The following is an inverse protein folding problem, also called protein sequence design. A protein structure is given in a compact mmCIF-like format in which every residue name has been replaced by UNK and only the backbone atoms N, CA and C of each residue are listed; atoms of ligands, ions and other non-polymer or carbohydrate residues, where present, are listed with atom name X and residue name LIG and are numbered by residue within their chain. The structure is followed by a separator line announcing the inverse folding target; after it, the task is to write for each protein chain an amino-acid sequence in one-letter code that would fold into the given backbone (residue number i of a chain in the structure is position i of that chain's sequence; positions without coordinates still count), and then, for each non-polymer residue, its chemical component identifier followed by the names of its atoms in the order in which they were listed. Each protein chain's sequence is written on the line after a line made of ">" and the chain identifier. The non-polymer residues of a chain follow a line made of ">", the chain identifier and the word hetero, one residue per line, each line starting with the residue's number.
data_IF_153281185617
#
_entry.id   IF_153281185617
#
_cell.length_a   1.000
_cell.length_b   1.000
_cell.length_c   1.000
_cell.angle_alpha   90.00
_cell.angle_beta   90.00
_cell.angle_gamma   90.00
#
_symmetry.space_group_name_H-M   'P 1'
#
loop_
_entity.id
_entity.type
_entity.pdbx_description
1 polymer ?
#
# COMPACT_ATOMS: atom_id res chain seq x y z
N UNK A 1 -4.96 38.78 18.03
CA UNK A 1 -4.63 37.90 18.59
C UNK A 1 -3.90 36.81 17.76
N UNK A 2 -2.41 36.76 18.17
CA UNK A 2 -1.65 36.21 17.38
C UNK A 2 -1.69 34.69 17.30
N UNK A 3 -1.00 33.99 15.77
CA UNK A 3 -1.49 32.67 15.75
C UNK A 3 -1.45 31.49 16.61
N UNK A 4 -0.37 31.89 17.78
CA UNK A 4 0.21 30.99 19.15
C UNK A 4 -0.78 30.80 19.75
N UNK A 5 -1.25 32.11 19.92
CA UNK A 5 -2.68 32.56 20.87
C UNK A 5 -3.84 32.12 20.54
N UNK A 6 -4.29 31.76 19.82
CA UNK A 6 -5.24 31.75 19.05
C UNK A 6 -5.39 29.57 19.22
N UNK A 7 -4.39 29.17 18.50
CA UNK A 7 -4.02 27.58 18.99
C UNK A 7 -4.19 27.23 20.47
N UNK A 8 -3.35 27.92 21.31
CA UNK A 8 -3.49 27.55 22.88
C UNK A 8 -4.81 27.58 23.11
N UNK A 9 -5.19 28.93 23.10
CA UNK A 9 -6.81 28.66 23.72
C UNK A 9 -7.76 27.82 23.28
N UNK A 10 -7.56 27.31 21.74
CA UNK A 10 -8.40 25.90 21.44
C UNK A 10 -7.99 24.82 22.08
N UNK A 11 -6.13 24.77 22.21
CA UNK A 11 -6.07 23.40 23.05
C UNK A 11 -6.71 23.23 23.94
N UNK A 12 -6.64 24.41 24.70
CA UNK A 12 -6.94 24.05 26.74
C UNK A 12 -8.93 24.40 26.41
N UNK A 13 -9.17 24.93 25.74
CA UNK A 13 -10.87 24.39 25.73
C UNK A 13 -11.27 23.41 25.04
N UNK A 14 -10.23 22.05 24.62
CA UNK A 14 -10.60 21.09 24.37
C UNK A 14 -10.27 20.06 25.32
N UNK A 15 -9.49 20.26 26.07
CA UNK A 15 -8.74 19.23 27.37
C UNK A 15 -10.28 19.29 28.75
N UNK A 16 -11.22 20.13 28.47
CA UNK A 16 -12.34 19.99 29.32
C UNK A 16 -12.88 19.00 29.19
N UNK A 17 -13.81 18.49 27.76
CA UNK A 17 -14.64 17.69 27.44
C UNK A 17 -14.43 16.17 27.65
N UNK A 18 -13.50 16.07 28.43
CA UNK A 18 -13.25 14.47 28.50
C UNK A 18 -13.85 13.60 29.52
N UNK A 19 -14.97 13.87 30.27
CA UNK A 19 -15.98 13.40 31.11
C UNK A 19 -17.28 12.83 30.77
N UNK A 20 -17.23 12.26 29.40
CA UNK A 20 -18.34 11.82 29.19
C UNK A 20 -18.23 9.99 29.03
N UNK A 21 -19.28 8.89 29.26
CA UNK A 21 -18.68 7.70 30.03
C UNK A 21 -18.39 6.93 28.76
N UNK A 22 -18.14 5.74 28.98
CA UNK A 22 -17.67 4.55 28.19
C UNK A 22 -19.17 4.33 26.90
N UNK A 23 -18.62 4.22 26.02
CA UNK A 23 -19.86 3.58 24.92
C UNK A 23 -18.62 2.32 24.40
N UNK A 24 -20.05 1.14 24.76
CA UNK A 24 -19.55 -0.29 24.36
C UNK A 24 -18.94 -0.10 23.41
N UNK A 25 -17.37 -0.59 23.79
CA UNK A 25 -16.46 -0.93 22.33
C UNK A 25 -16.48 -2.76 22.09
N UNK A 26 -17.71 -3.29 22.44
CA UNK A 26 -17.79 -4.84 22.45
C UNK A 26 -18.40 -5.47 21.60
N UNK A 27 -18.13 -5.28 20.71
CA UNK A 27 -19.07 -6.07 19.61
C UNK A 27 -18.49 -6.20 18.16
N UNK A 28 -17.36 -5.73 17.82
CA UNK A 28 -16.98 -6.55 16.63
C UNK A 28 -16.38 -8.13 16.13
N UNK A 29 -16.22 -8.61 16.94
CA UNK A 29 -16.19 -9.94 17.13
C UNK A 29 -17.10 -11.09 17.24
N UNK A 30 -18.37 -10.52 17.54
CA UNK A 30 -20.10 -11.03 17.56
C UNK A 30 -20.79 -11.07 16.58
N UNK A 31 -20.25 -10.28 15.50
CA UNK A 31 -21.15 -10.15 14.10
C UNK A 31 -20.42 -10.85 13.21
N UNK A 32 -19.25 -11.53 13.27
CA UNK A 32 -18.66 -12.56 12.25
C UNK A 32 -19.61 -14.26 12.68
N UNK A 33 -20.60 -14.31 13.64
CA UNK A 33 -21.50 -15.18 14.17
C UNK A 33 -22.56 -15.50 13.64
N UNK A 34 -22.87 -14.33 12.82
CA UNK A 34 -24.73 -14.52 12.43
C UNK A 34 -24.55 -14.72 10.76
N UNK A 35 -23.44 -14.65 10.36
CA UNK A 35 -23.07 -14.42 8.47
C UNK A 35 -22.64 -15.49 8.00
N UNK A 36 -22.86 -16.74 7.94
CA UNK A 36 -21.81 -18.10 7.85
C UNK A 36 -20.92 -18.17 8.01
N UNK A 37 -20.20 -19.34 8.31
CA UNK A 37 -18.62 -19.61 8.75
C UNK A 37 -17.60 -19.34 7.42
N UNK A 38 -16.63 -18.63 7.51
CA UNK A 38 -15.64 -18.16 6.59
C UNK A 38 -15.07 -19.63 5.96
N UNK A 39 -14.99 -20.97 6.86
CA UNK A 39 -14.48 -22.14 6.80
C UNK A 39 -15.02 -22.66 5.47
N UNK A 40 -16.50 -22.19 4.81
CA UNK A 40 -16.55 -22.70 3.66
C UNK A 40 -16.93 -21.40 3.08
N UNK A 41 -16.64 -21.19 0.88
CA UNK A 41 -16.74 -20.77 -0.15
C UNK A 41 -17.96 -19.87 0.11
N UNK A 42 -19.37 -20.53 0.32
CA UNK A 42 -20.25 -19.82 0.73
C UNK A 42 -20.70 -19.20 1.51
N UNK A 43 -19.99 -19.39 2.65
CA UNK A 43 -19.74 -18.23 3.78
C UNK A 43 -19.08 -17.04 3.30
N UNK A 44 -17.84 -17.30 2.71
CA UNK A 44 -17.00 -16.09 2.13
C UNK A 44 -17.77 -14.93 0.89
N UNK A 45 -18.55 -16.05 0.53
CA UNK A 45 -19.45 -15.04 -0.81
C UNK A 45 -20.76 -14.64 0.46
N UNK A 46 -21.36 -15.28 1.03
CA UNK A 46 -22.54 -14.36 2.12
C UNK A 46 -21.78 -12.87 2.96
N UNK A 47 -20.62 -12.86 2.86
CA UNK A 47 -20.40 -11.59 3.52
C UNK A 47 -20.11 -10.36 2.36
N UNK A 48 -20.64 -10.42 0.97
CA UNK A 48 -20.81 -9.62 -0.52
C UNK A 48 -22.08 -9.28 -0.57
N UNK A 49 -23.06 -8.07 -0.33
CA UNK A 49 -24.18 -7.82 -0.89
C UNK A 49 -24.36 -7.60 -2.46
N UNK A 50 -24.08 -8.64 -3.09
CA UNK A 50 -23.45 -8.42 -4.60
C UNK A 50 -25.06 -8.53 -5.47
N UNK A 51 -25.80 -8.59 -6.43
CA UNK A 51 -26.79 -8.12 -7.03
C UNK A 51 -26.51 -9.38 -7.57
N UNK A 52 -28.15 -10.26 -7.10
CA UNK A 52 -27.71 -11.79 -7.75
C UNK A 52 -28.66 -12.15 -9.16
N UNK A 53 -28.62 -11.14 -9.91
CA UNK A 53 -29.59 -11.09 -11.13
C UNK A 53 -27.91 -10.99 -12.44
N UNK A 54 -26.86 -11.18 -11.87
CA UNK A 54 -25.74 -10.97 -12.80
C UNK A 54 -24.39 -11.97 -12.42
N UNK A 55 -23.56 -11.88 -12.82
CA UNK A 55 -22.11 -12.59 -12.62
C UNK A 55 -21.08 -11.42 -12.41
N UNK A 56 -20.67 -11.49 -11.51
CA UNK A 56 -19.97 -10.25 -10.99
C UNK A 56 -18.29 -10.62 -11.59
N UNK A 57 -17.27 -10.35 -12.58
CA UNK A 57 -16.62 -11.10 -13.20
C UNK A 57 -15.33 -9.37 -13.04
N UNK A 58 -15.41 -8.34 -12.48
CA UNK A 58 -15.22 -7.43 -12.76
C UNK A 58 -14.13 -7.20 -11.36
N UNK A 59 -13.51 -8.04 -10.32
CA UNK A 59 -13.21 -7.82 -8.91
C UNK A 59 -11.55 -6.92 -9.54
N UNK A 60 -11.16 -7.55 -10.11
CA UNK A 60 -9.58 -7.32 -10.67
C UNK A 60 -9.78 -5.80 -10.53
N UNK A 61 -10.94 -5.24 -11.19
CA UNK A 61 -10.85 -3.44 -11.46
C UNK A 61 -10.97 -3.51 -10.09
N UNK A 62 -12.26 -3.29 -9.66
CA UNK A 62 -13.03 -2.80 -8.62
C UNK A 62 -13.68 -4.34 -7.76
N UNK A 63 -13.88 -4.46 -6.45
CA UNK A 63 -14.59 -5.12 -5.79
C UNK A 63 -15.40 -4.63 -4.74
N UNK A 64 -16.69 -5.52 -4.59
CA UNK A 64 -17.38 -5.33 -3.19
C UNK A 64 -16.85 -5.27 -2.19
N UNK A 65 -17.00 -4.45 -0.99
CA UNK A 65 -16.58 -4.49 0.23
C UNK A 65 -17.81 -5.97 1.28
N UNK A 66 -16.76 -6.75 2.06
CA UNK A 66 -17.27 -7.75 2.73
C UNK A 66 -17.82 -7.20 3.83
N UNK A 67 -18.74 -7.72 4.22
CA UNK A 67 -19.34 -7.26 5.32
C UNK A 67 -18.82 -6.39 6.76
N UNK A 68 -17.75 -6.67 7.20
CA UNK A 68 -16.94 -6.52 8.57
C UNK A 68 -16.75 -4.85 7.49
N UNK A 69 -16.06 -4.76 7.03
CA UNK A 69 -15.40 -3.68 5.65
C UNK A 69 -16.77 -2.71 5.47
N UNK A 70 -17.74 -3.18 5.52
CA UNK A 70 -19.01 -2.34 5.32
C UNK A 70 -19.43 -1.70 6.37
N UNK A 71 -19.21 -2.78 7.32
CA UNK A 71 -19.97 -1.98 9.05
C UNK A 71 -18.87 -1.28 9.43
N UNK A 72 -17.68 -1.03 9.00
CA UNK A 72 -16.34 -0.02 9.61
C UNK A 72 -16.98 1.12 9.03
N UNK A 73 -16.89 0.72 7.64
CA UNK A 73 -17.06 2.43 6.84
C UNK A 73 -18.28 2.93 7.95
N UNK A 74 -19.27 2.59 7.99
CA UNK A 74 -20.45 3.03 8.53
C UNK A 74 -20.11 3.24 10.09
N UNK A 75 -19.73 2.64 10.51
CA UNK A 75 -19.59 2.81 12.26
C UNK A 75 -18.78 4.23 12.10
N UNK A 76 -17.93 4.55 11.61
CA UNK A 76 -16.73 5.80 11.32
C UNK A 76 -17.57 6.78 10.68
N UNK A 77 -18.23 6.35 9.44
CA UNK A 77 -19.39 7.21 8.93
C UNK A 77 -20.17 8.18 10.21
N UNK A 78 -20.69 7.22 10.94
CA UNK A 78 -21.79 7.85 11.82
C UNK A 78 -21.27 8.51 12.91
N UNK A 79 -19.77 8.44 13.34
CA UNK A 79 -19.03 8.63 14.68
C UNK A 79 -18.40 10.50 14.13
N UNK A 80 -18.63 10.26 12.80
CA UNK A 80 -17.78 11.64 12.32
C UNK A 80 -19.01 12.37 12.00
N UNK A 81 -20.31 12.15 11.54
CA UNK A 81 -21.50 12.79 11.40
C UNK A 81 -21.96 13.54 12.70
N UNK A 82 -21.97 12.67 13.61
CA UNK A 82 -22.69 13.01 14.86
C UNK A 82 -21.60 14.29 15.78
N UNK A 83 -20.09 13.78 15.21
CA UNK A 83 -19.10 14.74 16.39
C UNK A 83 -17.76 14.63 15.42
N UNK A 84 -18.08 15.45 14.54
CA UNK A 84 -16.81 15.20 13.60
C UNK A 84 -15.60 15.69 14.47
N UNK A 85 -15.06 16.48 15.20
CA UNK A 85 -14.09 17.12 15.68
C UNK A 85 -13.65 16.22 16.88
N UNK A 86 -14.81 15.72 17.78
CA UNK A 86 -14.42 15.08 18.65
C UNK A 86 -13.89 13.28 18.47
N UNK A 87 -14.83 12.80 17.34
CA UNK A 87 -14.58 11.88 17.19
C UNK A 87 -13.49 11.28 16.07
N UNK A 88 -13.20 12.63 15.33
CA UNK A 88 -11.77 12.49 14.41
C UNK A 88 -10.95 12.17 15.69
N UNK A 89 -10.60 13.13 16.38
CA UNK A 89 -9.48 13.72 17.61
C UNK A 89 -9.51 12.25 18.20
N UNK A 90 -10.25 11.69 18.76
CA UNK A 90 -10.41 10.46 19.63
C UNK A 90 -9.44 9.24 18.95
N UNK A 91 -10.39 9.19 17.61
CA UNK A 91 -10.35 7.92 16.67
C UNK A 91 -8.91 7.91 15.71
N UNK A 92 -8.25 8.97 15.24
CA UNK A 92 -7.45 9.25 14.18
C UNK A 92 -6.15 8.32 14.51
N UNK A 93 -5.71 8.93 15.78
CA UNK A 93 -4.10 8.01 15.66
C UNK A 93 -4.24 6.90 16.29
N UNK A 94 -5.39 6.46 16.58
CA UNK A 94 -5.61 4.10 16.60
C UNK A 94 -6.30 3.75 15.86
N UNK A 95 -6.94 4.53 14.68
CA UNK A 95 -7.46 3.62 13.49
C UNK A 95 -6.20 3.49 12.74
N UNK A 96 -5.38 4.65 12.50
CA UNK A 96 -3.98 4.44 11.79
C UNK A 96 -3.17 3.75 12.02
N UNK A 97 -3.07 3.63 13.58
CA UNK A 97 -1.69 2.38 14.00
C UNK A 97 -2.76 1.30 13.64
N UNK A 98 -4.12 1.31 13.45
CA UNK A 98 -4.79 -0.57 13.42
C UNK A 98 -4.54 -0.77 12.01
N UNK A 99 -4.47 -0.13 11.56
CA UNK A 99 -4.35 0.25 10.25
C UNK A 99 -3.05 -0.74 9.48
N UNK A 100 -2.13 0.07 10.48
CA UNK A 100 -0.45 0.01 10.12
C UNK A 100 0.14 -1.80 10.45
N UNK A 101 -0.68 -1.78 11.67
CA UNK A 101 -0.51 -2.88 12.22
C UNK A 101 -0.79 -3.98 11.46
N UNK A 102 -2.06 -4.30 11.28
CA UNK A 102 -3.24 -5.22 9.97
C UNK A 102 -2.33 -5.43 8.89
N UNK A 103 -2.16 -4.29 8.28
CA UNK A 103 -1.31 -4.59 7.13
C UNK A 103 0.55 -4.82 7.12
N UNK A 104 1.03 -4.48 8.08
CA UNK A 104 2.52 -5.49 8.59
C UNK A 104 2.17 -6.78 9.08
N UNK A 105 1.13 -7.03 9.57
CA UNK A 105 0.84 -8.88 10.35
C UNK A 105 0.16 -9.53 8.84
N UNK A 106 -0.32 -9.00 8.06
CA UNK A 106 -0.85 -9.76 6.52
C UNK A 106 0.53 -9.62 5.95
N UNK A 107 1.53 -8.45 5.33
CA UNK A 107 2.59 -8.59 4.60
C UNK A 107 4.09 -9.09 5.43
N UNK A 108 3.54 -9.64 6.93
CA UNK A 108 4.90 -10.16 7.29
C UNK A 108 6.25 -8.54 7.26
N UNK A 109 5.48 -7.57 7.28
CA UNK A 109 6.69 -6.36 7.82
C UNK A 109 6.04 -5.61 9.11
N UNK A 110 7.33 -4.79 9.17
CA UNK A 110 7.47 -4.20 10.45
C UNK A 110 6.15 -2.27 10.15
N UNK A 111 5.41 -2.57 10.95
CA UNK A 111 4.38 -1.05 10.78
C UNK A 111 5.15 0.71 10.30
N UNK A 112 6.71 0.62 10.69
CA UNK A 112 7.16 1.17 10.18
C UNK A 112 7.67 1.72 8.85
N UNK A 113 7.66 0.46 8.28
CA UNK A 113 7.97 0.48 7.11
C UNK A 113 6.77 0.70 5.94
N UNK A 114 5.63 0.91 6.17
CA UNK A 114 4.43 1.29 5.51
C UNK A 114 4.03 2.49 5.48
N UNK A 115 3.91 3.32 4.31
CA UNK A 115 3.28 4.52 3.76
C UNK A 115 1.84 3.99 3.88
N UNK A 116 0.59 5.19 4.17
CA UNK A 116 -0.67 4.81 3.91
C UNK A 116 -0.48 5.65 2.27
N UNK A 117 -1.59 5.12 1.28
CA UNK A 117 -2.40 6.00 0.07
C UNK A 117 -3.15 5.93 -0.17
N UNK A 118 -3.79 6.49 -1.30
CA UNK A 118 -5.65 6.42 -1.74
C UNK A 118 -5.80 5.09 -2.85
N UNK A 119 -4.60 5.30 -2.97
CA UNK A 119 -4.17 3.70 -4.55
C UNK A 119 -2.82 3.34 -4.45
N UNK A 120 -2.97 2.48 -5.70
CA UNK A 120 -1.79 2.35 -6.55
C UNK A 120 -0.76 3.74 -7.19
N UNK A 121 -2.23 3.97 -7.92
CA UNK A 121 -1.56 5.26 -8.84
C UNK A 121 -1.11 6.38 -7.88
N UNK A 122 -1.67 6.66 -7.09
CA UNK A 122 -0.85 7.91 -5.92
C UNK A 122 0.42 7.26 -5.28
N UNK A 123 0.08 5.83 -5.02
CA UNK A 123 1.56 5.71 -4.07
C UNK A 123 2.81 5.26 -5.22
N UNK A 124 2.69 4.87 -6.55
CA UNK A 124 3.77 5.04 -7.70
C UNK A 124 4.10 6.71 -7.60
N UNK A 125 3.01 7.58 -7.97
CA UNK A 125 3.06 9.15 -8.39
C UNK A 125 4.08 9.31 -6.98
N UNK A 126 3.77 9.15 -5.37
CA UNK A 126 4.61 9.56 -4.69
C UNK A 126 6.27 8.82 -4.20
N UNK A 127 5.92 7.24 -4.90
CA UNK A 127 7.12 6.63 -4.36
C UNK A 127 8.15 7.20 -5.51
N UNK A 128 7.83 6.85 -6.87
CA UNK A 128 8.76 7.38 -8.16
C UNK A 128 8.82 8.81 -8.40
N UNK A 129 7.73 9.71 -7.83
CA UNK A 129 7.62 11.46 -7.86
C UNK A 129 9.17 11.56 -6.71
N UNK A 130 9.25 10.78 -5.47
CA UNK A 130 10.37 10.92 -4.61
C UNK A 130 11.46 10.39 -4.49
N UNK A 131 11.77 9.52 -5.50
CA UNK A 131 12.95 8.93 -5.78
C UNK A 131 14.44 9.73 -5.86
N UNK A 132 15.74 9.48 -5.32
CA UNK A 132 16.25 10.57 -5.34
C UNK A 132 17.23 9.95 -6.98
N UNK A 133 17.11 10.60 -8.08
CA UNK A 133 17.85 10.44 -8.93
C UNK A 133 18.73 11.09 -9.79
N UNK A 134 19.55 11.15 -11.05
CA UNK A 134 20.20 12.44 -11.27
C UNK A 134 20.42 12.03 -12.87
N UNK A 135 21.25 13.16 -13.22
CA UNK A 135 20.94 13.22 -14.95
C UNK A 135 21.98 11.97 -15.20
N UNK A 136 21.74 10.91 -16.21
CA UNK A 136 22.47 10.28 -16.97
C UNK A 136 22.24 8.91 -15.94
N UNK A 137 21.33 8.83 -14.73
CA UNK A 137 20.60 7.49 -14.62
C UNK A 137 19.59 6.89 -15.24
N UNK A 138 19.41 5.95 -15.05
CA UNK A 138 18.36 5.36 -15.71
C UNK A 138 17.27 3.70 -14.97
N UNK A 139 16.32 4.49 -15.34
CA UNK A 139 15.00 3.64 -14.98
C UNK A 139 14.56 2.46 -15.58
N UNK A 140 14.98 1.43 -15.61
CA UNK A 140 14.82 0.26 -16.10
C UNK A 140 12.87 -0.31 -15.68
N UNK A 141 12.71 -0.96 -16.90
CA UNK A 141 11.27 -0.69 -16.55
C UNK A 141 10.60 -1.78 -17.87
N UNK A 142 9.57 -2.47 -18.55
CA UNK A 142 9.16 -3.22 -18.94
C UNK A 142 8.04 -2.77 -19.97
N UNK A 143 7.74 -3.08 -21.54
CA UNK A 143 6.44 -2.85 -22.10
C UNK A 143 5.04 -3.63 -21.92
N UNK A 144 5.60 -3.83 -20.62
CA UNK A 144 4.34 -4.80 -20.39
C UNK A 144 3.93 -4.49 -18.94
N UNK A 145 4.34 -3.16 -17.92
CA UNK A 145 4.08 -2.40 -17.27
C UNK A 145 2.56 -1.16 -17.53
N UNK A 146 1.89 -1.49 -16.62
CA UNK A 146 0.60 -0.41 -16.25
C UNK A 146 0.84 0.79 -17.09
N UNK A 147 0.15 1.58 -17.64
CA UNK A 147 0.42 3.29 -18.03
C UNK A 147 0.77 3.87 -16.48
N UNK A 148 0.09 3.84 -15.65
CA UNK A 148 0.45 4.63 -14.63
C UNK A 148 2.07 4.33 -13.81
N UNK A 149 2.16 3.19 -13.95
CA UNK A 149 3.63 3.07 -13.70
C UNK A 149 4.70 4.29 -14.83
N UNK A 150 4.31 3.62 -16.44
CA UNK A 150 5.32 3.80 -17.10
C UNK A 150 4.92 5.78 -17.21
N UNK A 151 3.71 6.67 -16.47
CA UNK A 151 4.02 7.76 -16.77
C UNK A 151 4.46 8.35 -15.71
N UNK A 152 4.11 7.89 -14.59
CA UNK A 152 5.16 7.89 -12.95
C UNK A 152 6.51 8.17 -13.15
N UNK A 153 7.10 6.98 -14.10
CA UNK A 153 8.58 6.92 -14.05
C UNK A 153 9.22 7.79 -15.22
N UNK A 154 8.28 8.18 -15.96
CA UNK A 154 8.53 9.16 -17.47
C UNK A 154 8.54 10.75 -16.15
N UNK A 155 7.42 11.11 -15.64
CA UNK A 155 7.76 12.13 -15.08
C UNK A 155 8.72 12.42 -14.15
N UNK A 156 8.89 11.39 -13.52
CA UNK A 156 10.50 11.58 -12.50
C UNK A 156 11.49 11.89 -13.36
N UNK A 157 11.77 10.93 -14.59
CA UNK A 157 12.86 11.41 -15.16
C UNK A 157 12.85 12.61 -15.94
N UNK A 158 11.93 13.14 -16.19
CA UNK A 158 11.72 14.37 -16.84
C UNK A 158 11.65 15.67 -16.17
N UNK A 159 12.56 15.62 -14.91
CA UNK A 159 12.38 16.51 -13.92
C UNK A 159 13.48 16.31 -13.46
N UNK A 160 14.67 14.95 -13.31
CA UNK A 160 16.05 14.99 -12.96
C UNK A 160 16.84 14.65 -14.03
N UNK A 161 16.33 14.83 -15.61
CA UNK A 161 17.15 14.67 -16.10
C UNK A 161 17.71 13.09 -16.63
N UNK A 162 16.93 11.89 -15.78
CA UNK A 162 17.63 10.60 -15.78
C UNK A 162 16.89 10.29 -16.95
N UNK A 163 16.67 8.67 -17.84
CA UNK A 163 16.63 8.02 -18.96
C UNK A 163 15.11 6.90 -18.11
N UNK A 164 14.18 6.57 -19.32
CA UNK A 164 13.27 5.84 -18.78
C UNK A 164 13.60 4.65 -20.16
N UNK A 165 14.42 3.21 -19.85
CA UNK A 165 14.46 2.40 -20.83
C UNK A 165 13.61 1.36 -20.67
N UNK A 166 12.38 0.93 -21.16
CA UNK A 166 11.37 0.03 -21.47
C UNK A 166 12.57 -1.33 -22.49
N UNK A 167 11.92 -2.68 -22.13
CA UNK A 167 12.04 -4.17 -22.28
C UNK A 167 11.32 -4.96 -22.42
N UNK A 168 10.97 -5.71 -23.42
CA UNK A 168 10.39 -7.23 -23.22
C UNK A 168 11.20 -8.19 -22.63
N UNK A 169 10.42 -8.55 -21.49
CA UNK A 169 10.94 -9.59 -20.49
C UNK A 169 10.76 -11.30 -21.11
N UNK A 170 10.08 -11.36 -22.57
CA UNK A 170 10.17 -12.19 -22.31
C UNK A 170 9.41 -12.17 -23.97
N UNK A 171 9.41 -13.36 -25.12
CA UNK A 171 9.54 -13.19 -26.76
C UNK A 171 7.92 -13.82 -26.91
N UNK A 172 7.10 -15.08 -26.46
CA UNK A 172 6.29 -15.61 -26.25
C UNK A 172 5.50 -16.24 -25.01
N UNK A 173 4.36 -15.39 -24.71
CA UNK A 173 3.56 -15.76 -23.38
C UNK A 173 3.58 -16.65 -23.45
N UNK A 174 3.29 -17.63 -24.12
CA UNK A 174 3.35 -19.52 -24.19
C UNK A 174 3.95 -20.50 -23.90
N UNK A 175 5.27 -19.57 -23.85
CA UNK A 175 6.76 -20.24 -23.72
C UNK A 175 7.61 -19.90 -22.67
N UNK A 176 6.99 -18.56 -22.01
CA UNK A 176 8.13 -18.05 -20.99
C UNK A 176 8.10 -19.09 -19.87
N UNK A 177 9.55 -18.81 -19.59
CA UNK A 177 10.41 -19.44 -18.37
C UNK A 177 10.46 -18.56 -17.58
N UNK A 178 10.93 -18.88 -16.36
CA UNK A 178 11.58 -17.70 -15.54
C UNK A 178 13.19 -17.65 -15.49
N UNK A 179 13.77 -18.38 -16.16
CA UNK A 179 15.05 -17.90 -16.62
C UNK A 179 14.98 -17.03 -17.96
N UNK A 180 14.35 -17.26 -18.67
CA UNK A 180 14.53 -16.28 -19.56
C UNK A 180 13.91 -14.55 -19.11
N UNK A 181 13.00 -15.04 -18.32
CA UNK A 181 12.47 -13.59 -17.20
C UNK A 181 13.98 -12.64 -16.90
N UNK A 182 14.19 -13.52 -16.34
CA UNK A 182 15.75 -13.67 -15.52
C UNK A 182 16.83 -12.72 -16.21
N UNK A 183 17.21 -14.09 -16.91
CA UNK A 183 18.41 -13.58 -17.96
C UNK A 183 18.22 -11.87 -18.83
N UNK A 184 16.92 -12.02 -19.25
CA UNK A 184 16.47 -10.53 -19.97
C UNK A 184 16.57 -9.34 -19.30
N UNK A 185 16.46 -9.51 -17.62
CA UNK A 185 16.07 -8.78 -17.38
C UNK A 185 17.66 -8.54 -17.24
N UNK A 186 18.06 -9.14 -16.23
CA UNK A 186 19.78 -9.39 -15.83
C UNK A 186 21.09 -8.62 -16.69
N UNK A 187 20.52 -9.06 -18.31
CA UNK A 187 21.61 -8.77 -19.32
C UNK A 187 21.36 -6.75 -19.49
N UNK A 188 19.45 -6.88 -19.47
CA UNK A 188 19.24 -5.81 -19.41
C UNK A 188 19.79 -4.15 -18.68
N UNK A 189 20.34 -4.50 -17.57
CA UNK A 189 20.90 -4.00 -16.57
C UNK A 189 22.46 -3.41 -17.18
N UNK A 190 22.27 -2.18 -16.64
CA UNK A 190 23.65 -1.02 -17.17
C UNK A 190 24.13 -0.22 -15.50
N UNK A 191 25.22 0.11 -16.25
CA UNK A 191 26.16 0.62 -14.97
C UNK A 191 25.36 2.03 -14.85
N UNK A 192 24.48 2.68 -15.79
CA UNK A 192 23.75 3.60 -15.10
C UNK A 192 22.03 3.29 -14.70
N UNK A 193 22.07 2.19 -14.70
CA UNK A 193 20.77 1.48 -14.33
C UNK A 193 20.62 1.78 -12.28
N UNK A 194 19.97 2.52 -12.84
CA UNK A 194 19.77 3.03 -10.87
C UNK A 194 18.46 2.16 -10.38
N UNK A 195 17.38 1.67 -10.81
CA UNK A 195 16.06 1.52 -10.38
C UNK A 195 15.18 0.47 -11.22
N UNK A 196 15.38 -0.26 -11.01
CA UNK A 196 14.49 -1.38 -11.68
C UNK A 196 13.03 -1.26 -11.47
N UNK A 197 11.96 -0.87 -12.07
CA UNK A 197 10.44 -1.19 -11.67
C UNK A 197 9.78 -2.26 -12.71
N UNK A 198 8.81 -3.08 -11.88
CA UNK A 198 8.14 -3.47 -12.52
C UNK A 198 6.78 -4.14 -12.05
N UNK A 199 5.82 -4.24 -12.98
CA UNK A 199 4.04 -5.24 -12.37
C UNK A 199 4.67 -6.39 -11.67
N UNK A 200 4.43 -6.85 -11.08
CA UNK A 200 4.03 -8.29 -10.21
C UNK A 200 3.44 -9.21 -11.33
N UNK A 201 1.81 -9.20 -11.40
CA UNK A 201 0.91 -9.42 -11.88
C UNK A 201 0.70 -8.81 -13.50
N UNK A 202 1.34 -8.95 -14.45
CA UNK A 202 0.33 -8.45 -15.17
C UNK A 202 -0.88 -7.93 -15.76
N UNK A 203 -2.01 -6.91 -15.72
CA UNK A 203 -3.42 -6.83 -15.80
C UNK A 203 -3.85 -7.05 -17.51
N UNK A 204 -2.92 -7.25 -17.98
CA UNK A 204 -3.25 -7.42 -19.60
C UNK A 204 -2.99 -9.25 -19.72
N UNK A 205 -2.10 -9.77 -19.20
CA UNK A 205 -1.57 -11.20 -19.80
C UNK A 205 -2.02 -12.12 -18.70
N UNK A 206 -2.42 -11.68 -17.25
CA UNK A 206 -2.66 -12.52 -15.96
C UNK A 206 -1.13 -13.44 -15.82
N UNK A 207 0.22 -12.81 -16.45
CA UNK A 207 1.18 -13.61 -16.32
C UNK A 207 2.05 -13.05 -14.47
N UNK A 208 2.35 -13.91 -13.84
CA UNK A 208 3.04 -12.88 -12.63
C UNK A 208 4.80 -13.28 -12.87
N UNK A 209 5.45 -12.48 -12.64
CA UNK A 209 6.40 -11.88 -12.39
C UNK A 209 7.30 -13.30 -11.54
N UNK A 210 8.06 -13.50 -11.55
CA UNK A 210 9.00 -14.19 -10.21
C UNK A 210 9.93 -13.30 -9.76
N UNK A 211 9.13 -12.50 -9.35
CA UNK A 211 9.79 -10.98 -8.48
C UNK A 211 11.43 -12.08 -7.39
N UNK A 212 10.79 -13.20 -6.38
CA UNK A 212 11.64 -13.51 -5.93
C UNK A 212 13.08 -13.84 -6.50
N UNK A 213 12.89 -14.07 -7.92
CA UNK A 213 14.36 -14.74 -8.81
C UNK A 213 15.21 -13.44 -9.58
N UNK A 214 13.97 -12.60 -9.43
CA UNK A 214 14.51 -11.14 -10.20
C UNK A 214 15.21 -10.33 -8.93
N UNK A 215 14.77 -10.16 -7.93
CA UNK A 215 15.18 -9.94 -6.64
C UNK A 215 16.77 -10.56 -6.07
N UNK A 216 16.74 -11.79 -6.38
CA UNK A 216 17.94 -12.62 -5.94
C UNK A 216 19.30 -12.52 -6.93
N UNK A 217 18.92 -12.12 -8.44
CA UNK A 217 19.96 -11.38 -9.73
C UNK A 217 20.35 -9.84 -9.21
N UNK A 218 19.64 -8.82 -8.79
CA UNK A 218 19.17 -8.20 -8.45
C UNK A 218 20.25 -7.76 -7.65
N UNK A 219 20.36 -8.83 -6.18
CA UNK A 219 21.07 -8.35 -5.24
C UNK A 219 22.53 -8.64 -5.53
N UNK A 220 22.68 -10.26 -6.35
CA UNK A 220 23.82 -10.38 -6.85
C UNK A 220 24.79 -9.19 -7.59
N UNK A 221 23.57 -8.38 -8.51
CA UNK A 221 24.38 -7.42 -9.47
C UNK A 221 24.74 -6.16 -8.25
N UNK A 222 24.09 -6.25 -7.04
CA UNK A 222 24.16 -4.82 -6.35
C UNK A 222 25.55 -5.19 -5.49
N UNK A 223 26.00 -7.03 -5.03
CA UNK A 223 27.14 -7.20 -4.27
C UNK A 223 28.56 -6.40 -5.30
N UNK A 224 28.55 -6.16 -6.52
CA UNK A 224 29.58 -5.64 -7.49
C UNK A 224 29.04 -4.12 -7.25
N UNK A 225 28.57 -3.29 -7.01
CA UNK A 225 28.21 -1.78 -6.85
C UNK A 225 28.17 -0.92 -5.57
N UNK A 226 28.87 0.07 -5.82
CA UNK A 226 28.71 1.05 -4.97
C UNK A 226 27.38 0.98 -4.00
N UNK A 227 27.07 1.67 -2.60
CA UNK A 227 25.70 1.95 -2.35
C UNK A 227 24.98 3.02 -2.23
N UNK A 228 26.18 3.89 -3.11
CA UNK A 228 25.18 5.25 -3.79
C UNK A 228 24.69 5.02 -5.30
N UNK A 229 25.31 3.46 -6.19
CA UNK A 229 24.69 3.24 -7.43
C UNK A 229 24.01 1.67 -7.45
N UNK A 230 23.56 1.33 -6.19
CA UNK A 230 22.55 0.44 -6.11
C UNK A 230 21.42 -0.07 -6.73
N UNK A 231 21.49 -0.89 -7.25
CA UNK A 231 19.73 -0.73 -7.74
C UNK A 231 19.02 -0.90 -6.89
N UNK A 232 17.62 -0.19 -7.05
CA UNK A 232 16.36 -0.21 -6.59
C UNK A 232 15.16 -1.20 -6.98
N UNK A 233 14.86 -1.85 -6.72
CA UNK A 233 13.69 -2.83 -6.81
C UNK A 233 12.64 -2.27 -6.38
N UNK A 234 11.78 -2.06 -7.17
CA UNK A 234 10.25 -1.41 -7.19
C UNK A 234 9.58 -2.43 -7.69
N UNK A 235 8.34 -2.93 -7.03
CA UNK A 235 7.26 -3.74 -7.39
C UNK A 235 5.75 -2.98 -7.58
N UNK A 236 5.01 -3.20 -8.70
CA UNK A 236 3.80 -3.13 -8.39
C UNK A 236 3.13 -4.04 -8.05
N UNK A 237 2.47 -3.99 -6.75
CA UNK A 237 1.68 -5.58 -6.52
C UNK A 237 0.13 -5.19 -6.16
N UNK A 238 -0.24 -4.71 -7.14
CA UNK A 238 -1.70 -4.11 -7.26
C UNK A 238 -2.57 -5.44 -7.57
N UNK A 239 -2.16 -6.19 -8.44
CA UNK A 239 -2.87 -7.50 -8.58
C UNK A 239 -2.19 -8.46 -8.03
N UNK A 240 -1.52 -8.54 -6.98
CA UNK A 240 -0.61 -9.57 -6.34
C UNK A 240 -1.44 -9.46 -4.84
N UNK A 241 -1.24 -8.52 -4.32
CA UNK A 241 -2.47 -8.34 -2.80
C UNK A 241 -3.59 -8.52 -2.61
N UNK A 242 -3.77 -9.41 -2.17
CA UNK A 242 -5.08 -10.04 -1.76
C UNK A 242 -5.23 -11.24 -2.63
N UNK A 243 -4.15 -12.08 -3.64
CA UNK A 243 -4.15 -12.77 -4.50
C UNK A 243 -3.34 -14.04 -4.37
N UNK A 244 -1.77 -13.19 -3.82
CA UNK A 244 -0.55 -14.37 -3.57
C UNK A 244 -0.85 -14.25 -2.50
N UNK A 245 -0.21 -15.72 -1.89
CA UNK A 245 -0.04 -15.54 -0.25
C UNK A 245 1.94 -15.71 -0.07
N UNK A 246 2.41 -14.40 0.56
CA UNK A 246 4.01 -14.54 0.45
C UNK A 246 4.15 -13.32 1.75
N UNK A 247 5.38 -13.42 1.77
CA UNK A 247 5.99 -12.29 2.66
C UNK A 247 6.84 -11.46 2.03
N UNK A 248 7.09 -10.32 2.42
CA UNK A 248 7.90 -8.99 2.22
C UNK A 248 9.36 -9.53 2.32
N UNK A 249 9.92 -10.03 3.47
CA UNK A 249 10.84 -10.50 3.49
C UNK A 249 11.57 -11.65 2.42
N UNK A 250 10.68 -12.76 1.95
CA UNK A 250 11.02 -13.54 1.21
C UNK A 250 11.14 -13.35 -0.03
N UNK A 251 9.84 -12.11 -0.68
CA UNK A 251 9.96 -11.51 -2.01
C UNK A 251 11.17 -10.75 -2.44
N UNK A 252 11.83 -10.05 -1.28
CA UNK A 252 13.49 -9.24 -1.35
C UNK A 252 13.66 -8.11 -2.29
N UNK A 253 12.08 -7.75 -2.55
CA UNK A 253 11.97 -6.23 -3.57
C UNK A 253 12.57 -5.12 -2.39
N UNK A 254 12.53 -3.81 -2.92
CA UNK A 254 13.13 -2.85 -1.72
C UNK A 254 11.67 -2.28 -1.43
N UNK A 255 11.16 -2.14 -2.66
CA UNK A 255 9.57 -1.19 -2.40
C UNK A 255 8.36 -1.95 -3.37
N UNK A 256 7.11 -2.46 -2.29
CA UNK A 256 6.12 -2.90 -2.42
C UNK A 256 4.55 -1.81 -2.76
N UNK A 257 4.11 -1.35 -3.97
CA UNK A 257 2.92 -0.22 -3.98
C UNK A 257 1.94 -1.38 -4.52
N UNK A 258 0.59 -1.13 -3.77
CA UNK A 258 -0.36 -1.71 -3.58
C UNK A 258 -1.63 -0.89 -3.83
N UNK A 259 -2.77 -0.78 -4.53
CA UNK A 259 -3.99 -0.19 -3.89
C UNK A 259 -5.26 -1.78 -3.23
N UNK A 260 -5.55 -1.17 -2.16
CA UNK A 260 -6.38 -2.33 -1.21
C UNK A 260 -7.92 -2.84 -1.71
N UNK A 261 -7.86 -1.77 -2.83
CA UNK A 261 -9.62 -1.52 -3.47
C UNK A 261 -9.78 -2.89 -4.56
N UNK A 262 -9.10 -3.79 -4.62
CA UNK A 262 -8.93 -4.92 -5.56
C UNK A 262 -9.29 -5.86 -4.60
N UNK A 263 -8.22 -7.06 -4.85
CA UNK A 263 -8.48 -8.47 -4.65
C UNK A 263 -8.40 -8.45 -3.23
N UNK A 264 -7.82 -7.47 -2.58
CA UNK A 264 -8.26 -7.46 -0.77
C UNK A 264 -9.35 -7.25 -0.39
N UNK A 265 -10.37 -6.71 -1.36
CA UNK A 265 -11.78 -6.32 -0.66
C UNK A 265 -11.50 -5.12 0.12
N UNK A 266 -10.71 -4.14 0.07
CA UNK A 266 -10.39 -3.32 1.13
C UNK A 266 -11.17 -1.85 0.68
N UNK A 267 -11.51 -1.25 1.27
CA UNK A 267 -12.30 0.72 0.57
C UNK A 267 -11.49 0.65 -0.19
N UNK A 268 -12.59 1.11 -1.33
CA UNK A 268 -12.08 2.44 -2.22
C UNK A 268 -11.66 3.43 -1.62
N UNK A 269 -10.20 3.89 -2.52
CA UNK A 269 -9.46 5.22 -1.85
C UNK A 269 -8.58 4.61 -1.00
N UNK A 270 -8.26 3.56 -0.75
CA UNK A 270 -6.99 2.97 -0.02
C UNK A 270 -5.92 2.77 -0.78
N UNK A 271 -4.75 2.23 -0.21
CA UNK A 271 -3.67 1.44 -1.08
C UNK A 271 -2.32 1.92 0.36
N UNK A 272 -1.46 1.21 0.03
CA UNK A 272 0.15 1.22 0.58
C UNK A 272 1.10 1.12 -0.35
N UNK A 273 2.35 1.59 0.48
CA UNK A 273 3.68 1.66 -0.07
C UNK A 273 4.55 0.94 1.12
N UNK A 274 5.00 0.21 1.34
CA UNK A 274 5.73 -0.43 1.77
C UNK A 274 7.19 -0.53 1.63
N UNK A 275 8.24 0.09 1.93
CA UNK A 275 9.74 0.14 1.63
C UNK A 275 10.57 -0.56 2.96
N UNK A 276 11.54 -1.47 2.21
CA UNK A 276 12.25 -1.49 3.55
C UNK A 276 12.89 -0.51 3.81
N UNK A 277 13.60 -1.10 5.19
CA UNK A 277 14.30 -0.06 5.87
C UNK A 277 15.31 0.56 5.28
N UNK A 278 16.29 -0.16 4.80
CA UNK A 278 17.25 0.34 3.92
C UNK A 278 17.03 1.16 2.63
N UNK A 279 15.72 1.00 2.12
CA UNK A 279 15.54 1.44 0.92
C UNK A 279 14.95 3.32 0.93
N UNK A 280 14.24 3.03 2.17
CA UNK A 280 13.41 4.74 2.58
C UNK A 280 14.42 5.91 2.11
N UNK A 281 15.69 5.46 2.34
CA UNK A 281 16.66 6.98 2.72
C UNK A 281 16.68 7.27 1.23
N UNK A 282 15.84 6.65 0.36
CA UNK A 282 16.48 7.10 -1.18
C UNK A 282 14.71 7.96 -1.82
N UNK A 283 13.89 7.70 -0.80
CA UNK A 283 12.53 7.91 -1.48
C UNK A 283 12.74 9.62 -0.43
N UNK A 284 11.64 10.54 -1.25
CA UNK A 284 11.80 11.82 -0.23
C UNK A 284 10.46 12.07 -0.83
N UNK A 285 9.71 12.23 0.57
CA UNK A 285 8.03 13.03 0.50
C UNK A 285 7.69 14.14 -0.95
N UNK A 286 6.64 13.90 -1.27
CA UNK A 286 6.43 15.42 -2.17
C UNK A 286 5.24 15.89 -2.21
N UNK A 287 4.78 15.53 -0.92
CA UNK A 287 3.42 15.90 -0.53
C UNK A 287 3.43 15.70 0.85
N UNK A 288 3.54 16.92 1.86
CA UNK A 288 3.43 16.58 3.06
C UNK A 288 2.53 15.89 4.18
N UNK A 289 3.23 15.45 5.19
CA UNK A 289 2.55 14.42 6.10
C UNK A 289 1.78 15.67 6.89
N UNK A 290 0.50 14.88 7.42
CA UNK A 290 -0.50 15.55 8.29
C UNK A 290 0.02 14.55 10.16
N UNK A 291 0.76 13.59 10.00
CA UNK A 291 1.32 13.18 11.25
C UNK A 291 0.97 14.16 12.31
N UNK A 292 0.45 13.53 13.51
CA UNK A 292 0.45 14.27 14.44
C UNK A 292 2.13 15.04 15.32
N UNK A 293 2.84 13.65 15.53
CA UNK A 293 4.55 14.68 15.93
C UNK A 293 5.32 14.69 15.08
N UNK A 294 5.07 14.93 13.47
CA UNK A 294 5.37 15.79 12.72
C UNK A 294 4.93 17.01 13.09
N UNK A 295 3.47 17.67 12.89
CA UNK A 295 3.02 18.69 13.04
C UNK A 295 3.23 19.53 14.54
N UNK A 296 3.79 18.41 15.88
CA UNK A 296 4.17 18.75 16.98
C UNK A 296 5.07 18.82 17.02
N UNK A 297 6.73 18.49 16.30
CA UNK A 297 7.85 19.18 16.11
C UNK A 297 7.53 20.42 15.19
N UNK A 298 6.81 20.92 14.65
CA UNK A 298 7.47 21.99 13.23
C UNK A 298 6.52 22.85 14.32
N UNK A 299 5.34 22.34 15.23
CA UNK A 299 5.08 23.85 16.24
C UNK A 299 6.24 23.90 17.07
N UNK A 300 6.96 23.24 17.38
CA UNK A 300 7.81 23.00 18.68
C UNK A 300 7.41 22.51 20.33
N UNK A 301 6.36 21.98 19.61
CA UNK A 301 5.60 21.59 21.14
C UNK A 301 6.45 20.10 21.73
N UNK A 302 6.88 19.73 20.90
CA UNK A 302 8.22 18.46 20.88
C UNK A 302 9.19 18.77 20.70
N UNK A 303 10.57 18.22 21.54
CA UNK A 303 11.51 18.19 20.54
C UNK A 303 11.92 17.70 19.12
N UNK A 304 12.75 17.78 18.13
CA UNK A 304 13.06 16.84 16.93
C UNK A 304 13.33 15.59 17.50
N UNK A 305 12.64 14.58 17.03
CA UNK A 305 12.89 13.20 17.12
C UNK A 305 12.99 12.45 15.39
N UNK A 306 13.89 11.81 15.41
CA UNK A 306 13.48 10.72 13.94
C UNK A 306 12.39 10.23 13.96
N UNK A 307 11.12 10.44 12.69
CA UNK A 307 10.11 9.87 12.61
C UNK A 307 10.56 8.79 11.25
N UNK A 308 10.03 7.62 11.23
CA UNK A 308 10.18 6.80 10.12
C UNK A 308 9.87 7.42 8.80
N UNK A 309 10.46 6.79 7.84
CA UNK A 309 10.50 7.77 6.71
C UNK A 309 9.15 7.68 5.94
N UNK A 310 8.74 6.24 6.57
CA UNK A 310 7.20 5.79 5.96
C UNK A 310 6.36 6.85 6.05
N UNK A 311 6.40 7.51 7.78
CA UNK A 311 5.41 8.47 7.95
C UNK A 311 5.46 9.52 7.09
N UNK A 312 6.81 10.44 7.03
CA UNK A 312 6.76 11.46 6.26
C UNK A 312 6.20 10.92 4.84
N UNK A 313 6.31 9.89 4.40
CA UNK A 313 5.92 9.63 3.05
C UNK A 313 3.77 9.17 2.70
N UNK A 314 3.61 9.06 3.78
CA UNK A 314 2.02 9.27 4.22
C UNK A 314 1.85 10.88 3.82
N UNK A 315 0.88 11.09 2.38
CA UNK A 315 0.64 12.11 2.10
C UNK A 315 -0.53 12.97 3.48
N UNK A 316 -0.12 13.74 3.46
CA UNK A 316 -0.96 14.73 4.51
C UNK A 316 -2.47 15.15 3.88
N UNK A 317 -3.90 16.04 4.34
CA UNK A 317 -4.78 16.49 3.99
C UNK A 317 -6.01 15.45 4.64
N UNK A 318 -7.09 15.89 4.06
CA UNK A 318 -8.20 15.81 4.19
C UNK A 318 -8.81 14.09 3.29
N UNK A 319 -8.95 13.35 3.91
CA UNK A 319 -9.78 12.28 2.77
C UNK A 319 -10.88 11.44 3.55
N UNK A 320 -11.10 10.50 3.02
CA UNK A 320 -12.02 9.49 3.49
C UNK A 320 -12.05 8.96 4.69
N UNK A 321 -12.03 9.17 6.13
CA UNK A 321 -11.10 8.74 7.08
C UNK A 321 -11.88 7.44 7.60
N UNK A 322 -13.05 7.59 7.43
CA UNK A 322 -14.13 6.04 7.36
C UNK A 322 -13.63 5.09 6.42
N UNK A 323 -13.10 5.52 5.49
CA UNK A 323 -12.64 4.55 4.60
C UNK A 323 -11.05 3.58 4.97
N UNK A 324 -10.58 5.05 5.08
CA UNK A 324 -9.08 4.91 5.45
C UNK A 324 -8.93 3.59 6.80
N UNK A 325 -9.53 4.70 7.95
CA UNK A 325 -9.53 3.37 9.25
C UNK A 325 -10.44 2.00 8.79
N UNK A 326 -11.63 1.82 7.93
CA UNK A 326 -11.80 0.37 8.23
C UNK A 326 -10.99 -0.38 7.15
N UNK A 327 -9.91 0.06 6.58
CA UNK A 327 -8.69 -1.09 6.06
C UNK A 327 -8.05 -2.25 6.60
N UNK A 328 -8.37 -2.15 7.76
CA UNK A 328 -7.61 -2.99 8.76
C UNK A 328 -8.74 -4.32 9.15
N UNK A 329 -9.79 -4.22 8.95
CA UNK A 329 -10.77 -4.86 8.62
C UNK A 329 -10.33 -5.62 7.50
N UNK A 330 -9.94 -4.98 6.24
CA UNK A 330 -10.20 -5.75 4.96
C UNK A 330 -8.97 -6.79 4.88
N UNK A 331 -7.90 -6.76 5.87
CA UNK A 331 -6.69 -7.61 6.21
C UNK A 331 -7.06 -8.61 6.91
N UNK A 332 -7.74 -8.19 8.06
CA UNK A 332 -8.45 -9.35 8.89
C UNK A 332 -9.40 -10.37 8.68
N UNK A 333 -10.25 -9.58 7.41
CA UNK A 333 -10.90 -10.37 6.92
C UNK A 333 -10.37 -11.60 5.51
N UNK A 334 -9.47 -11.17 5.25
CA UNK A 334 -8.33 -12.19 4.45
C UNK A 334 -7.48 -12.91 5.36
N UNK A 335 -7.14 -12.24 6.51
CA UNK A 335 -6.63 -13.39 7.50
C UNK A 335 -7.11 -14.46 7.66
N UNK A 336 -8.53 -14.08 8.30
CA UNK A 336 -9.88 -14.86 8.71
C UNK A 336 -9.98 -16.07 8.03
N UNK A 337 -9.84 -15.98 6.39
CA UNK A 337 -10.40 -17.04 5.22
C UNK A 337 -9.13 -17.83 5.18
N UNK A 338 -8.22 -17.22 4.98
CA UNK A 338 -6.62 -17.45 5.44
C UNK A 338 -5.82 -17.55 3.88
N UNK A 339 -4.50 -16.45 3.49
CA UNK A 339 -3.75 -16.59 2.34
C UNK A 339 -3.72 -17.11 1.30
N UNK A 340 -3.19 -18.43 1.93
CA UNK A 340 -3.12 -19.78 1.06
C UNK A 340 -3.87 -20.41 0.58
N UNK A 341 -5.15 -20.36 1.30
CA UNK A 341 -7.03 -21.21 0.74
C UNK A 341 -7.13 -20.04 -0.23
N UNK A 342 -6.73 -18.53 0.10
CA UNK A 342 -7.16 -17.97 -1.10
C UNK A 342 -6.32 -17.57 -2.45
N UNK A 343 -5.31 -17.72 -2.06
CA UNK A 343 -4.12 -18.28 -3.89
C UNK A 343 -4.72 -19.48 -4.07
N UNK A 344 -4.62 -20.74 -3.26
CA UNK A 344 -5.13 -21.96 -3.84
C UNK A 344 -6.69 -21.84 -5.16
N UNK A 345 -7.49 -21.06 -4.01
CA UNK A 345 -8.58 -20.81 -4.89
C UNK A 345 -8.60 -20.33 -6.09
N UNK A 346 -8.12 -19.23 -6.53
CA UNK A 346 -7.92 -18.13 -7.28
C UNK A 346 -6.93 -18.78 -8.31
N UNK A 347 -5.92 -19.63 -8.26
CA UNK A 347 -4.87 -20.56 -9.13
C UNK A 347 -5.90 -21.53 -9.44
N UNK A 348 -6.81 -22.40 -8.88
CA UNK A 348 -7.80 -23.50 -9.25
C UNK A 348 -8.34 -23.02 -10.01
N UNK A 349 -9.30 -21.89 -10.09
CA UNK A 349 -10.00 -20.94 -10.93
C UNK A 349 -10.00 -20.67 -12.92
N UNK A 350 -8.51 -20.71 -12.20
CA UNK A 350 -7.45 -19.93 -13.96
C UNK A 350 -7.15 -21.42 -14.49
#
# INVERSE_FOLDING_TARGET
>A
MDRREFLTRTGLALGAAALAGPFPLSRSLASLTSSGSLSSWEGVRAQFNLAPDRVHMAGFFLSSHPTPVREAIERHRQGLDLDPIGYWWEQESKQEAAVLRAAADYLGADPTEIALTDSTTMGLGLLYGGLTLHAGQEILTTIHDHYSTETSLRYRAERTGATVRKIPLYRDLHRVSVDEIVDTLTAAIRSATRVVAVTWVHSSTGLKLPIHEMATAIRRINHSRDEVDRLIFCVDGVHALGVESFSLRELGCDFLIAGCHKWLCGPRGTGLVWGAASAWPIANPIIPTFNLDAYRIWMQEIPPKSLPKSVYMTPGGFHSFEHRWALDEAFRFHEAIGKARVTERIHSLN
#
